data_IF_129958075399
#
_entry.id   IF_129958075399
#
_cell.length_a   1.000
_cell.length_b   1.000
_cell.length_c   1.000
_cell.angle_alpha   90.00
_cell.angle_beta   90.00
_cell.angle_gamma   90.00
#
_symmetry.space_group_name_H-M   'P 1'
#
loop_
_entity.id
_entity.type
_entity.pdbx_description
1 polymer ?
#
# COMPACT_ATOMS: atom_id res chain seq x y z
N UNK A 1 6.29 0.88 -7.64
CA UNK A 1 7.29 0.66 -9.07
C UNK A 1 7.89 -0.95 -9.19
N UNK A 2 8.07 -0.83 -10.94
CA UNK A 2 7.84 -2.25 -10.84
C UNK A 2 9.03 -3.10 -11.13
N UNK A 3 9.68 -4.31 -10.69
CA UNK A 3 10.66 -5.28 -10.90
C UNK A 3 11.75 -4.71 -9.70
N UNK A 4 12.60 -5.26 -9.60
CA UNK A 4 14.19 -5.47 -8.76
C UNK A 4 14.61 -4.36 -8.66
N UNK A 5 15.01 -3.97 -7.18
CA UNK A 5 15.80 -2.77 -6.88
C UNK A 5 16.60 -3.12 -7.63
N UNK A 6 16.71 -1.36 -7.96
CA UNK A 6 17.87 -0.85 -9.00
C UNK A 6 19.27 -1.94 -8.22
N UNK A 7 20.57 -1.86 -9.21
CA UNK A 7 21.64 -2.71 -8.74
C UNK A 7 22.24 -1.34 -8.14
N UNK A 8 22.63 0.05 -8.30
CA UNK A 8 22.45 1.06 -8.18
C UNK A 8 21.74 1.75 -7.30
N UNK A 9 20.41 1.23 -6.72
CA UNK A 9 19.98 1.89 -5.72
C UNK A 9 21.03 1.88 -3.97
N UNK A 10 20.35 2.98 -3.61
CA UNK A 10 21.33 3.14 -2.28
C UNK A 10 20.65 1.97 -1.57
N UNK A 11 21.44 1.74 -0.16
CA UNK A 11 21.25 0.40 0.70
C UNK A 11 19.58 1.06 1.49
N UNK A 12 19.59 0.08 1.24
CA UNK A 12 18.32 0.39 2.76
C UNK A 12 18.92 -0.20 4.07
N UNK A 13 18.81 0.22 5.23
CA UNK A 13 19.45 -0.65 6.24
C UNK A 13 18.57 -1.82 7.36
N UNK A 14 17.07 -2.03 6.31
CA UNK A 14 15.97 -2.44 7.02
C UNK A 14 15.24 -3.08 5.95
N UNK A 15 15.39 -4.34 5.71
CA UNK A 15 15.14 -4.98 4.32
C UNK A 15 14.28 -6.23 4.99
N UNK A 16 12.83 -6.09 4.45
CA UNK A 16 11.82 -7.37 4.88
C UNK A 16 11.62 -8.60 4.26
N UNK A 17 12.38 -8.80 3.56
CA UNK A 17 12.92 -9.60 2.27
C UNK A 17 13.11 -9.79 1.13
N UNK A 18 12.79 -10.99 -0.11
CA UNK A 18 13.29 -10.31 -1.30
C UNK A 18 11.93 -9.75 -1.97
N UNK A 19 12.16 -8.50 -3.24
CA UNK A 19 10.97 -8.00 -4.11
C UNK A 19 11.73 -7.92 -5.16
N UNK A 20 11.18 -9.21 -5.84
CA UNK A 20 11.95 -9.12 -7.41
C UNK A 20 10.72 -8.65 -8.49
N UNK A 21 9.40 -8.14 -7.85
CA UNK A 21 8.15 -8.13 -8.91
C UNK A 21 7.93 -6.14 -8.69
N UNK A 22 8.55 -5.61 -7.12
CA UNK A 22 8.17 -4.68 -6.56
C UNK A 22 8.22 -4.36 -5.11
N UNK A 23 8.23 -3.41 -4.87
CA UNK A 23 8.47 -2.54 -3.65
C UNK A 23 8.16 -1.29 -3.19
N UNK A 24 7.30 -1.51 -1.97
CA UNK A 24 7.51 -0.11 -0.98
C UNK A 24 9.02 0.11 -0.55
N UNK A 25 9.45 1.63 -0.75
CA UNK A 25 10.58 2.24 -0.02
C UNK A 25 10.06 3.47 0.67
N UNK A 26 10.87 3.46 1.59
CA UNK A 26 10.79 4.88 2.56
C UNK A 26 11.97 5.24 2.78
N UNK A 27 11.77 6.38 2.76
CA UNK A 27 13.16 7.46 3.10
C UNK A 27 12.83 8.84 3.85
N UNK A 28 14.02 8.88 4.92
CA UNK A 28 13.63 10.24 5.90
C UNK A 28 14.35 11.65 5.08
N UNK A 29 13.54 12.59 4.86
CA UNK A 29 13.73 13.64 4.78
C UNK A 29 14.68 14.37 5.68
N UNK A 30 16.27 15.07 5.21
CA UNK A 30 16.90 15.04 6.56
C UNK A 30 18.08 16.12 5.48
N UNK A 31 18.35 17.37 6.49
CA UNK A 31 19.29 18.39 5.69
C UNK A 31 20.44 17.70 5.21
N UNK A 32 21.18 18.26 3.98
CA UNK A 32 22.13 17.88 3.52
C UNK A 32 23.47 18.91 4.34
N UNK A 33 24.02 18.61 5.31
CA UNK A 33 25.00 19.25 6.15
C UNK A 33 24.45 19.97 6.60
N UNK A 34 25.63 21.55 6.53
CA UNK A 34 24.65 22.89 6.94
C UNK A 34 23.87 23.58 5.77
N UNK A 35 24.02 22.97 4.59
CA UNK A 35 23.30 23.57 3.42
C UNK A 35 21.64 23.66 3.42
N UNK A 36 21.17 23.42 4.63
CA UNK A 36 19.49 23.32 4.55
C UNK A 36 18.46 22.43 3.34
N UNK A 37 19.58 21.82 2.32
CA UNK A 37 19.16 20.99 1.36
C UNK A 37 18.18 19.96 1.56
N UNK A 38 17.45 19.55 0.92
CA UNK A 38 16.55 18.40 1.54
C UNK A 38 17.34 16.91 0.63
N UNK A 39 17.49 16.48 1.68
CA UNK A 39 18.22 14.55 0.79
C UNK A 39 17.60 13.24 1.62
N UNK A 40 17.13 12.61 0.74
CA UNK A 40 17.00 11.54 0.84
C UNK A 40 17.66 10.78 1.56
N UNK A 41 17.55 9.81 2.81
CA UNK A 41 17.58 9.03 3.39
C UNK A 41 17.31 7.37 3.45
N UNK A 42 17.41 6.65 2.71
CA UNK A 42 16.79 5.41 3.16
C UNK A 42 16.66 4.84 4.35
N UNK A 43 15.58 4.47 4.35
CA UNK A 43 15.09 4.14 6.03
C UNK A 43 14.44 2.42 5.85
N UNK A 44 13.89 2.19 4.93
CA UNK A 44 13.25 0.33 4.95
C UNK A 44 12.81 0.35 3.53
N UNK A 45 12.89 -1.06 3.07
CA UNK A 45 11.88 -1.60 2.13
C UNK A 45 11.47 -2.41 2.54
N UNK A 46 10.41 -2.84 1.86
CA UNK A 46 9.37 -3.52 1.93
C UNK A 46 9.77 -5.15 1.24
N UNK A 47 8.80 -6.09 1.67
CA UNK A 47 8.79 -7.30 0.68
C UNK A 47 8.36 -7.08 -0.18
N UNK A 48 8.52 -7.93 -1.53
CA UNK A 48 7.49 -8.33 -2.78
C UNK A 48 6.43 -8.11 -2.65
N UNK A 49 6.00 -7.02 -4.03
CA UNK A 49 4.75 -6.75 -4.03
C UNK A 49 4.46 -6.40 -5.51
N UNK A 50 3.39 -7.36 -5.98
CA UNK A 50 3.25 -7.48 -7.88
C UNK A 50 2.83 -6.14 -7.89
N UNK A 51 3.42 -5.27 -8.68
CA UNK A 51 3.43 -3.96 -9.21
C UNK A 51 2.71 -3.25 -8.17
N UNK A 52 3.61 -2.32 -6.70
CA UNK A 52 2.15 -1.84 -5.90
C UNK A 52 1.98 -0.54 -6.46
N UNK A 53 1.01 -0.45 -6.17
CA UNK A 53 0.05 0.88 -6.46
C UNK A 53 0.33 2.17 -5.39
N UNK A 54 0.29 3.57 -5.00
CA UNK A 54 0.38 4.29 -4.33
C UNK A 54 -0.32 4.11 -2.76
N UNK A 55 0.85 4.13 -2.02
CA UNK A 55 0.42 3.56 -0.76
C UNK A 55 -0.33 5.16 0.05
N UNK A 56 -1.20 4.22 1.12
CA UNK A 56 -2.06 5.45 2.19
C UNK A 56 -1.66 5.28 3.35
N UNK A 57 -1.12 6.25 4.44
CA UNK A 57 -0.53 6.40 5.24
C UNK A 57 -1.20 6.93 6.41
N UNK A 58 -1.68 6.16 7.11
CA UNK A 58 -2.32 6.54 8.58
C UNK A 58 -2.36 5.70 9.90
N UNK A 59 -2.12 6.98 10.76
CA UNK A 59 -1.66 6.69 12.34
C UNK A 59 -0.53 5.63 12.35
N UNK A 60 0.58 6.03 11.92
CA UNK A 60 1.87 5.11 12.11
C UNK A 60 2.07 3.50 11.03
N UNK A 61 0.94 3.36 10.12
CA UNK A 61 0.59 2.33 9.44
C UNK A 61 0.45 3.23 8.10
N UNK A 62 1.26 2.12 7.13
CA UNK A 62 0.86 2.33 5.14
C UNK A 62 0.06 1.34 5.00
N UNK A 63 -0.93 1.63 4.47
CA UNK A 63 -2.06 0.84 3.50
C UNK A 63 -1.22 0.77 2.24
N UNK A 64 -1.17 -0.64 1.55
CA UNK A 64 -0.32 -1.16 0.18
C UNK A 64 -1.18 -1.82 -0.40
N UNK A 65 -1.53 -1.69 -1.71
CA UNK A 65 -2.03 -2.87 -2.33
C UNK A 65 -0.60 -3.34 -3.54
N UNK A 66 -0.91 -4.61 -3.45
CA UNK A 66 -0.02 -5.94 -4.58
C UNK A 66 -1.17 -5.42 -5.53
N UNK A 67 -1.11 -5.22 -6.70
CA UNK A 67 -2.28 -4.80 -7.33
C UNK A 67 -2.55 -6.06 -7.99
N UNK A 68 -1.69 -6.99 -8.44
CA UNK A 68 -2.01 -8.22 -8.92
C UNK A 68 -1.81 -8.42 -10.54
N UNK A 69 -1.35 -6.83 -10.96
CA UNK A 69 -1.54 -6.63 -12.41
C UNK A 69 -0.41 -7.18 -13.31
N UNK A 70 -0.83 -7.84 -14.18
CA UNK A 70 -0.16 -7.60 -15.70
C UNK A 70 0.29 -6.10 -16.20
N UNK A 71 1.27 -5.44 -16.20
CA UNK A 71 1.79 -4.75 -17.06
C UNK A 71 2.30 -4.30 -18.42
N UNK A 72 1.98 -5.98 -19.17
CA UNK A 72 2.52 -5.63 -20.31
C UNK A 72 0.91 -5.28 -20.97
N UNK A 73 1.14 -4.30 -21.71
CA UNK A 73 0.33 -3.09 -22.92
C UNK A 73 0.14 -3.58 -24.12
N UNK A 74 1.64 -3.78 -24.56
CA UNK A 74 1.22 -4.30 -25.95
C UNK A 74 1.65 -5.71 -26.57
N UNK A 75 1.25 -6.22 -27.36
CA UNK A 75 1.72 -7.48 -28.61
C UNK A 75 1.19 -8.49 -27.65
N UNK A 76 0.09 -8.54 -26.88
CA UNK A 76 -0.15 -9.48 -26.23
C UNK A 76 -1.86 -9.77 -26.44
N UNK A 77 -2.22 -10.07 -26.70
CA UNK A 77 -4.08 -10.99 -26.92
C UNK A 77 -4.73 -11.07 -25.57
N UNK A 78 -5.98 -10.59 -25.00
CA UNK A 78 -6.56 -10.76 -23.80
C UNK A 78 -6.58 -12.12 -23.22
N UNK A 79 -6.28 -13.10 -23.63
CA UNK A 79 -6.01 -13.98 -23.01
C UNK A 79 -4.68 -14.19 -22.67
N UNK A 80 -3.48 -14.29 -23.13
CA UNK A 80 -1.85 -13.72 -22.21
C UNK A 80 -1.89 -13.06 -21.95
N UNK A 81 -3.34 -11.94 -21.55
CA UNK A 81 -2.94 -10.77 -20.47
C UNK A 81 -3.58 -11.38 -19.10
N UNK A 82 -4.52 -12.00 -18.93
CA UNK A 82 -5.22 -12.79 -18.17
C UNK A 82 -4.08 -13.90 -17.58
N UNK A 83 -3.39 -14.57 -18.11
CA UNK A 83 -2.80 -15.40 -17.76
C UNK A 83 -1.55 -14.92 -16.38
N UNK A 84 -1.05 -14.10 -16.90
CA UNK A 84 -0.10 -13.57 -15.87
C UNK A 84 -0.40 -12.71 -14.58
N UNK A 85 -1.78 -12.21 -14.42
CA UNK A 85 -2.64 -11.74 -13.36
C UNK A 85 -2.60 -12.42 -12.29
N UNK A 86 -2.59 -11.64 -11.11
CA UNK A 86 -2.72 -12.51 -9.78
C UNK A 86 -3.53 -11.91 -9.21
N UNK A 87 -4.38 -12.87 -8.22
CA UNK A 87 -5.23 -11.49 -6.83
C UNK A 87 -4.42 -10.91 -6.45
N UNK A 88 -5.22 -9.53 -6.33
CA UNK A 88 -4.28 -8.27 -5.74
C UNK A 88 -4.57 -9.08 -4.02
N UNK A 89 -3.29 -8.59 -3.08
CA UNK A 89 -3.23 -8.55 -1.44
C UNK A 89 -2.88 -6.75 -0.91
N UNK A 90 -4.07 -6.66 0.08
CA UNK A 90 -4.01 -5.94 0.73
C UNK A 90 -3.22 -5.96 1.88
N UNK A 91 -2.05 -5.20 1.81
CA UNK A 91 -1.34 -4.77 2.87
C UNK A 91 -1.35 -3.85 4.25
N UNK A 92 -1.30 -4.29 5.33
CA UNK A 92 -0.55 -2.62 6.46
C UNK A 92 0.85 -3.20 6.79
N UNK A 93 1.32 -2.72 7.06
CA UNK A 93 2.77 -2.11 7.02
C UNK A 93 3.31 -1.64 8.95
N UNK A 94 3.56 -1.40 9.10
CA UNK A 94 4.60 -0.51 10.22
C UNK A 94 5.25 0.47 9.60
N UNK A 95 4.83 2.03 9.15
CA UNK A 95 5.30 2.97 8.94
C UNK A 95 7.03 2.60 9.10
N UNK A 96 7.09 2.81 10.40
CA UNK A 96 8.67 2.80 10.88
C UNK A 96 9.70 1.85 9.93
N UNK A 97 9.48 0.52 10.12
CA UNK A 97 10.33 -0.42 9.64
C UNK A 97 9.64 -1.24 8.86
N UNK A 98 8.54 -1.34 7.91
CA UNK A 98 8.17 -2.13 6.75
C UNK A 98 7.60 -3.43 7.14
N UNK A 99 7.89 -3.98 8.36
CA UNK A 99 7.02 -4.61 8.47
C UNK A 99 5.49 -5.29 8.48
N UNK A 100 5.28 -6.27 7.85
CA UNK A 100 3.82 -6.58 7.83
C UNK A 100 3.51 -6.93 8.97
N UNK A 101 2.20 -5.96 8.99
CA UNK A 101 1.38 -6.27 10.11
C UNK A 101 -0.04 -6.79 9.73
N UNK A 102 -0.78 -7.14 8.59
CA UNK A 102 -1.70 -7.39 8.28
C UNK A 102 -1.26 -7.84 6.48
N UNK A 103 -2.14 -8.71 6.11
CA UNK A 103 -2.05 -9.42 4.62
C UNK A 103 -3.52 -10.04 4.50
N UNK A 104 -4.06 -9.66 3.65
CA UNK A 104 -5.62 -10.30 2.43
C UNK A 104 -5.67 -11.55 2.81
N UNK A 105 -4.63 -12.14 2.60
CA UNK A 105 -4.19 -12.87 1.73
C UNK A 105 -5.07 -13.67 0.39
N UNK A 106 -6.07 -14.62 0.46
CA UNK A 106 -6.94 -14.18 -1.09
C UNK A 106 -8.31 -14.09 -1.03
N UNK A 107 -8.61 -13.16 0.11
CA UNK A 107 -9.40 -12.47 0.31
C UNK A 107 -10.29 -11.55 -1.05
N UNK A 108 -9.15 -10.89 -1.70
CA UNK A 108 -9.48 -10.35 -3.02
C UNK A 108 -9.35 -11.28 -3.82
N UNK A 109 -10.25 -11.43 -4.92
CA UNK A 109 -10.10 -12.75 -6.18
C UNK A 109 -9.87 -12.58 -7.32
N UNK A 110 -9.53 -10.92 -7.72
CA UNK A 110 -9.02 -10.12 -8.89
C UNK A 110 -7.87 -9.06 -8.26
N UNK A 111 -7.80 -8.99 -9.62
CA UNK A 111 -6.61 -7.86 -9.93
C UNK A 111 -7.11 -6.30 -9.74
N UNK A 112 -6.36 -5.56 -9.91
CA UNK A 112 -6.59 -4.13 -10.59
C UNK A 112 -5.88 -3.81 -11.55
N UNK A 113 -6.07 -2.60 -11.93
CA UNK A 113 -4.82 -1.79 -13.22
C UNK A 113 -5.44 -0.23 -12.61
N UNK A 114 -4.24 0.04 -11.78
CA UNK A 114 -4.27 1.58 -11.30
C UNK A 114 -5.67 1.59 -10.46
N UNK A 115 -5.26 1.56 -9.13
CA UNK A 115 -6.03 2.09 -7.98
C UNK A 115 -5.77 3.49 -7.18
N UNK A 116 -6.63 3.45 -6.13
CA UNK A 116 -6.15 4.32 -5.14
C UNK A 116 -6.97 4.04 -4.03
N UNK A 117 -6.30 3.46 -3.00
CA UNK A 117 -6.78 3.32 -1.79
C UNK A 117 -6.85 4.64 -0.77
N UNK A 118 -8.43 4.38 -0.61
CA UNK A 118 -9.00 5.65 1.03
C UNK A 118 -9.05 5.46 2.19
N UNK A 119 -8.57 5.55 2.94
CA UNK A 119 -9.23 5.38 4.60
C UNK A 119 -9.84 6.41 4.98
N UNK A 120 -11.01 6.45 5.54
CA UNK A 120 -11.66 6.92 6.20
C UNK A 120 -11.15 6.39 7.57
N UNK A 121 -11.17 8.10 9.01
CA UNK A 121 -11.41 7.76 10.09
C UNK A 121 -12.50 7.82 10.59
N UNK A 122 -13.22 6.19 11.30
CA UNK A 122 -14.28 6.79 12.09
C UNK A 122 -14.07 7.45 13.44
N UNK A 123 -14.66 8.38 13.57
CA UNK A 123 -14.46 9.54 14.82
C UNK A 123 -15.58 8.70 15.48
N UNK A 124 -15.77 7.87 16.11
CA UNK A 124 -16.49 7.18 17.61
C UNK A 124 -17.39 8.04 18.40
N UNK A 125 -18.28 9.47 17.90
CA UNK A 125 -18.40 10.77 18.86
C UNK A 125 -19.41 9.79 20.06
N UNK A 126 -18.93 9.69 21.22
CA UNK A 126 -19.61 8.82 22.48
C UNK A 126 -20.91 9.49 22.63
N UNK A 127 -22.00 9.32 21.86
CA UNK A 127 -23.00 9.43 22.36
C UNK A 127 -22.78 9.84 23.77
N UNK A 128 -23.09 10.77 24.66
CA UNK A 128 -23.67 11.10 25.82
C UNK A 128 -25.27 10.43 25.65
N UNK A 129 -25.60 9.27 26.50
CA UNK A 129 -26.99 9.35 26.68
C UNK A 129 -27.47 10.00 27.15
N UNK A 130 -29.18 9.80 27.14
CA UNK A 130 -30.35 11.03 27.09
C UNK A 130 -30.25 12.30 25.95
N UNK A 131 -30.99 10.87 24.49
CA UNK A 131 -31.92 11.48 24.00
C UNK A 131 -32.69 9.98 23.33
N UNK A 132 -33.91 10.44 24.19
CA UNK A 132 -35.11 9.85 24.04
C UNK A 132 -35.66 9.30 22.52
N UNK A 133 -35.82 7.89 22.26
CA UNK A 133 -35.82 7.36 20.65
C UNK A 133 -37.40 7.37 20.67
N UNK A 134 -37.54 8.71 19.80
CA UNK A 134 -39.49 8.53 19.26
C UNK A 134 -39.27 7.52 18.02
N UNK A 135 -39.79 6.76 18.31
CA UNK A 135 -39.96 5.64 16.93
C UNK A 135 -40.51 6.44 15.76
N UNK A 136 -39.89 6.57 14.24
CA UNK A 136 -40.24 6.60 13.14
C UNK A 136 -40.74 5.26 12.59
N UNK A 137 -42.57 4.91 12.44
CA UNK A 137 -43.35 4.69 11.37
C UNK A 137 -43.20 4.90 10.49
N UNK A 138 -42.64 4.46 9.30
CA UNK A 138 -43.14 4.69 8.45
C UNK A 138 -44.41 3.77 7.37
N UNK A 139 -45.32 5.05 7.33
CA UNK A 139 -46.54 4.05 6.80
C UNK A 139 -46.38 4.52 5.10
N UNK A 140 -46.67 3.43 4.05
CA UNK A 140 -46.73 3.37 3.04
C UNK A 140 -45.26 3.64 2.24
#
# INVERSE_FOLDING_TARGET
MWGPVSESAPKFPIHNGSNPHGSVMAFKIQPDGDSYKPSLQPAWISADFNLPDPVVIANGVVFALSTGENAQQTGSTDEKRMQSARPAVLYALDARSGKVLYQSGSAITSWVHFSGLAVSMFLMARFMPWTTIRKFTVLV
#
